data_IF_294710309650
#
_entry.id   IF_294710309650
#
_cell.length_a   1.000
_cell.length_b   1.000
_cell.length_c   1.000
_cell.angle_alpha   90.00
_cell.angle_beta   90.00
_cell.angle_gamma   90.00
#
_symmetry.space_group_name_H-M   'P 1'
#
loop_
_entity.id
_entity.type
_entity.pdbx_description
1 polymer ?
#
# COMPACT_ATOMS: atom_id res chain seq x y z
N UNK A 1 -70.40 17.21 17.54
CA UNK A 1 -69.45 16.94 18.92
C UNK A 1 -68.52 15.68 18.53
N UNK A 2 -68.89 14.37 18.42
CA UNK A 2 -68.63 13.03 18.54
C UNK A 2 -67.42 13.31 17.07
N UNK A 3 -67.72 13.84 16.18
CA UNK A 3 -66.73 14.12 14.77
C UNK A 3 -65.32 14.67 14.99
N UNK A 4 -65.44 15.75 15.71
CA UNK A 4 -64.20 16.67 15.60
C UNK A 4 -63.35 16.57 16.41
N UNK A 5 -63.43 15.49 17.57
CA UNK A 5 -62.22 14.59 17.91
C UNK A 5 -61.52 13.73 17.74
N UNK A 6 -62.48 13.31 16.40
CA UNK A 6 -61.88 11.70 16.11
C UNK A 6 -60.57 12.25 14.63
N UNK A 7 -61.26 13.83 14.22
CA UNK A 7 -59.99 14.23 13.24
C UNK A 7 -58.63 15.13 13.53
N UNK A 8 -58.76 15.61 14.92
CA UNK A 8 -57.71 16.19 16.02
C UNK A 8 -56.92 14.92 16.84
N UNK A 9 -57.22 13.60 16.92
CA UNK A 9 -56.51 12.56 17.43
C UNK A 9 -55.68 11.59 16.01
N UNK A 10 -57.01 11.78 14.97
CA UNK A 10 -55.71 11.44 13.71
C UNK A 10 -54.71 12.59 13.22
N UNK A 11 -54.93 13.92 13.47
CA UNK A 11 -54.36 14.83 13.42
C UNK A 11 -52.51 15.52 14.39
N UNK A 12 -53.22 14.64 15.45
CA UNK A 12 -52.24 14.44 16.41
C UNK A 12 -51.24 12.89 16.17
N UNK A 13 -51.81 12.57 15.46
CA UNK A 13 -50.84 10.67 15.02
C UNK A 13 -50.20 10.84 14.16
N UNK A 14 -50.50 11.98 13.29
CA UNK A 14 -49.26 11.89 12.05
C UNK A 14 -48.48 13.13 12.45
N UNK A 15 -48.51 13.82 13.42
CA UNK A 15 -47.31 15.13 13.28
C UNK A 15 -46.84 14.72 14.93
N UNK A 16 -46.92 13.24 14.95
CA UNK A 16 -45.64 12.52 16.21
C UNK A 16 -44.63 11.59 15.90
N UNK A 17 -44.92 11.77 14.88
CA UNK A 17 -43.29 10.94 13.81
C UNK A 17 -42.13 11.77 13.34
N UNK A 18 -42.27 13.19 13.32
CA UNK A 18 -41.08 14.05 12.95
C UNK A 18 -40.56 14.54 14.16
N UNK A 19 -39.18 14.60 14.66
CA UNK A 19 -38.72 14.71 15.50
C UNK A 19 -38.51 13.42 16.93
N UNK A 20 -37.82 12.78 16.73
CA UNK A 20 -36.69 12.07 16.91
C UNK A 20 -35.94 13.17 16.56
N UNK A 21 -34.96 13.82 17.66
CA UNK A 21 -33.98 14.60 17.42
C UNK A 21 -32.82 12.91 17.11
N UNK A 22 -32.59 12.28 16.03
CA UNK A 22 -31.36 11.75 15.49
C UNK A 22 -30.05 12.90 15.86
N UNK A 23 -29.81 12.96 16.55
CA UNK A 23 -28.40 14.47 16.39
C UNK A 23 -27.77 14.29 15.67
N UNK A 24 -27.94 15.64 14.68
CA UNK A 24 -27.58 15.66 13.60
C UNK A 24 -26.02 16.00 13.84
N UNK A 25 -25.20 14.45 13.12
CA UNK A 25 -23.87 14.00 13.12
C UNK A 25 -23.33 15.65 12.53
N UNK A 26 -22.72 16.22 13.16
CA UNK A 26 -21.57 17.26 12.26
C UNK A 26 -20.22 16.88 12.29
N UNK A 27 -19.41 17.10 10.93
CA UNK A 27 -18.13 16.89 10.90
C UNK A 27 -17.42 18.00 11.36
N UNK A 28 -16.09 18.38 11.42
CA UNK A 28 -15.00 19.36 12.16
C UNK A 28 -15.05 20.86 10.70
N UNK A 29 -15.86 20.59 10.07
CA UNK A 29 -16.02 21.59 9.01
C UNK A 29 -17.57 22.46 8.80
N UNK A 30 -18.47 21.51 10.26
CA UNK A 30 -19.65 22.17 9.91
C UNK A 30 -20.72 21.28 9.23
N UNK A 31 -20.11 20.21 8.28
CA UNK A 31 -20.98 19.54 7.11
C UNK A 31 -22.23 18.77 7.86
N UNK A 32 -23.28 18.19 7.30
CA UNK A 32 -24.46 17.62 8.37
C UNK A 32 -24.64 16.21 7.71
N UNK A 33 -25.06 15.45 8.51
CA UNK A 33 -24.61 14.12 7.80
C UNK A 33 -26.15 13.71 7.11
N UNK A 34 -26.59 13.32 6.26
CA UNK A 34 -27.51 13.04 5.63
C UNK A 34 -27.73 11.59 5.22
N UNK A 35 -28.55 10.90 6.50
CA UNK A 35 -28.83 9.05 6.41
C UNK A 35 -29.69 8.53 5.70
N UNK A 36 -31.03 9.37 5.78
CA UNK A 36 -32.10 9.07 5.06
C UNK A 36 -32.20 9.49 3.05
N UNK A 37 -31.03 10.13 2.58
CA UNK A 37 -31.09 10.76 1.11
C UNK A 37 -30.13 9.35 0.76
N UNK A 38 -30.55 8.77 -0.45
CA UNK A 38 -30.51 7.71 -1.44
C UNK A 38 -29.49 8.48 -2.27
N UNK A 39 -28.74 7.58 -2.63
CA UNK A 39 -27.10 8.50 -3.25
C UNK A 39 -26.91 7.77 -4.54
N UNK A 40 -25.80 7.61 -5.13
CA UNK A 40 -25.47 6.97 -6.40
C UNK A 40 -24.52 6.19 -5.99
N UNK A 41 -24.88 4.60 -7.34
CA UNK A 41 -24.04 4.14 -7.48
C UNK A 41 -23.37 4.58 -9.16
N UNK A 42 -21.99 4.33 -8.83
CA UNK A 42 -21.33 4.58 -10.03
C UNK A 42 -20.55 3.19 -10.14
N UNK A 43 -19.77 3.18 -11.50
CA UNK A 43 -19.21 1.61 -12.10
C UNK A 43 -18.71 2.24 -12.84
N UNK A 44 -16.96 1.84 -12.89
CA UNK A 44 -16.39 2.17 -13.81
C UNK A 44 -15.42 1.46 -13.81
N UNK A 45 -14.36 1.03 -14.87
CA UNK A 45 -13.68 -0.06 -15.15
C UNK A 45 -12.23 1.00 -16.36
N UNK A 46 -11.15 0.16 -15.99
CA UNK A 46 -10.05 0.65 -16.84
C UNK A 46 -9.09 -0.47 -17.10
N UNK A 47 -8.60 -0.31 -18.17
CA UNK A 47 -7.55 -1.20 -18.03
C UNK A 47 -5.91 -0.71 -18.56
N UNK A 48 -5.14 -1.50 -17.88
CA UNK A 48 -3.90 -0.58 -17.37
C UNK A 48 -3.22 -0.93 -19.21
N UNK A 49 -2.49 0.44 -19.76
CA UNK A 49 -2.03 0.27 -20.91
C UNK A 49 -0.83 -0.75 -21.18
N UNK A 50 0.07 -1.30 -20.58
CA UNK A 50 1.13 -2.17 -20.19
C UNK A 50 0.79 -3.59 -19.96
N UNK A 51 -0.81 -3.81 -20.00
CA UNK A 51 -1.00 -5.09 -19.74
C UNK A 51 -0.90 -6.12 -20.31
N UNK A 52 -1.10 -5.44 -21.93
CA UNK A 52 -0.94 -6.46 -23.29
C UNK A 52 0.90 -6.81 -23.73
N UNK A 53 1.65 -5.75 -22.58
CA UNK A 53 2.80 -6.18 -23.11
C UNK A 53 3.77 -7.50 -22.28
N UNK A 54 3.13 -7.38 -20.88
CA UNK A 54 3.37 -8.21 -20.28
C UNK A 54 2.69 -10.13 -20.01
N UNK A 55 1.34 -9.64 -20.49
CA UNK A 55 0.51 -11.09 -20.38
C UNK A 55 0.05 -10.83 -22.28
N UNK A 56 1.31 -11.11 -22.74
CA UNK A 56 1.30 -11.37 -24.63
C UNK A 56 0.04 -12.60 -24.63
N UNK A 57 -1.02 -12.73 -25.47
CA UNK A 57 -1.82 -13.77 -25.66
C UNK A 57 -3.28 -13.26 -24.93
N UNK A 58 -3.15 -13.15 -23.78
CA UNK A 58 -4.35 -13.04 -22.66
C UNK A 58 -5.30 -11.88 -23.44
N UNK A 59 -6.70 -12.15 -23.37
CA UNK A 59 -7.97 -11.34 -23.52
C UNK A 59 -7.91 -10.24 -22.45
N UNK A 60 -7.30 -8.95 -22.70
CA UNK A 60 -7.90 -8.21 -21.67
C UNK A 60 -9.60 -7.69 -21.75
N UNK A 61 -9.84 -8.11 -22.47
CA UNK A 61 -11.55 -7.84 -22.51
C UNK A 61 -11.86 -9.35 -21.47
N UNK A 62 -11.83 -10.23 -21.83
CA UNK A 62 -11.98 -11.43 -21.05
C UNK A 62 -11.54 -11.56 -19.56
N UNK A 63 -10.62 -10.95 -18.98
CA UNK A 63 -10.05 -10.52 -17.93
C UNK A 63 -11.41 -9.58 -17.24
N UNK A 64 -11.72 -8.44 -18.12
CA UNK A 64 -12.37 -7.23 -17.75
C UNK A 64 -13.43 -7.94 -17.41
N UNK A 65 -14.40 -8.82 -18.81
CA UNK A 65 -15.57 -9.62 -18.18
C UNK A 65 -15.55 -10.30 -17.01
N UNK A 66 -14.48 -10.83 -17.08
CA UNK A 66 -14.72 -11.69 -15.64
C UNK A 66 -14.80 -10.71 -13.68
N UNK A 67 -14.05 -9.79 -14.06
CA UNK A 67 -14.03 -8.68 -13.30
C UNK A 67 -15.79 -7.68 -12.68
N UNK A 68 -16.06 -7.76 -14.36
CA UNK A 68 -17.62 -7.01 -14.63
C UNK A 68 -18.56 -8.37 -13.84
N UNK A 69 -18.20 -9.63 -13.65
CA UNK A 69 -19.07 -10.55 -13.51
C UNK A 69 -19.14 -10.23 -11.50
N UNK A 70 -17.57 -10.11 -10.76
CA UNK A 70 -17.86 -9.84 -9.12
C UNK A 70 -18.55 -8.10 -8.77
N UNK A 71 -18.39 -7.37 -9.63
CA UNK A 71 -19.09 -5.89 -9.86
C UNK A 71 -20.71 -6.00 -9.94
N UNK A 72 -20.80 -7.41 -11.04
CA UNK A 72 -22.32 -7.18 -10.80
C UNK A 72 -23.06 -7.78 -9.93
N UNK A 73 -22.57 -8.67 -9.14
CA UNK A 73 -22.97 -9.14 -8.20
C UNK A 73 -22.92 -8.17 -7.06
N UNK A 74 -21.99 -7.22 -6.92
CA UNK A 74 -21.85 -6.49 -5.73
C UNK A 74 -22.47 -5.29 -5.96
N UNK A 75 -23.19 -5.26 -6.98
CA UNK A 75 -24.15 -4.36 -7.52
C UNK A 75 -25.58 -4.43 -7.77
N UNK A 76 -25.90 -5.65 -6.99
CA UNK A 76 -27.10 -6.46 -6.95
C UNK A 76 -27.96 -6.06 -5.68
N UNK A 77 -27.26 -6.08 -4.90
CA UNK A 77 -26.91 -5.79 -3.38
C UNK A 77 -27.41 -4.74 -3.04
N UNK A 78 -28.92 -4.61 -1.82
CA UNK A 78 -29.97 -3.95 -2.30
C UNK A 78 -29.12 -2.59 -1.49
N UNK A 79 -27.77 -2.37 -0.70
CA UNK A 79 -27.58 -1.62 0.35
C UNK A 79 -26.75 -0.79 -0.28
N UNK A 80 -26.15 -1.01 -1.42
CA UNK A 80 -25.50 0.35 -2.49
C UNK A 80 -26.25 0.16 -3.88
N UNK A 81 -27.75 0.17 -3.73
CA UNK A 81 -28.58 0.58 -5.35
C UNK A 81 -29.98 0.81 -4.89
N UNK A 82 -30.42 1.79 -4.42
CA UNK A 82 -29.55 2.89 -3.89
C UNK A 82 -28.80 2.71 -2.87
N UNK A 83 -27.58 3.24 -2.49
CA UNK A 83 -27.06 3.21 -0.99
C UNK A 83 -27.79 4.84 -0.36
N UNK A 84 -28.92 4.03 0.83
CA UNK A 84 -28.88 5.06 1.84
C UNK A 84 -28.19 6.31 2.78
N UNK A 85 -27.87 7.55 2.74
CA UNK A 85 -27.09 8.09 3.26
C UNK A 85 -25.26 8.18 3.00
N UNK A 86 -25.05 7.57 1.59
CA UNK A 86 -24.12 7.55 0.85
C UNK A 86 -24.12 7.37 -0.34
N UNK A 87 -23.20 7.11 -1.29
CA UNK A 87 -22.51 7.29 -2.42
C UNK A 87 -21.87 5.63 -2.50
N UNK A 88 -21.70 5.20 -3.53
CA UNK A 88 -21.11 4.17 -3.57
C UNK A 88 -20.08 3.68 -4.91
N UNK A 89 -19.07 3.39 -5.19
CA UNK A 89 -18.25 3.56 -6.41
C UNK A 89 -17.54 2.16 -6.37
N UNK A 90 -17.99 1.55 -7.71
CA UNK A 90 -17.47 0.12 -7.91
C UNK A 90 -16.43 0.57 -9.14
N UNK A 91 -15.09 0.16 -8.37
CA UNK A 91 -13.69 0.24 -9.93
C UNK A 91 -13.45 -1.22 -9.83
N UNK A 92 -13.15 -1.51 -11.23
CA UNK A 92 -12.79 -2.35 -11.82
C UNK A 92 -11.48 -2.93 -12.69
N UNK A 93 -10.41 -3.17 -12.26
CA UNK A 93 -9.18 -2.71 -12.57
C UNK A 93 -8.26 -3.79 -13.23
N UNK A 94 -7.68 -3.90 -14.51
CA UNK A 94 -6.88 -5.44 -15.44
C UNK A 94 -5.40 -4.49 -15.08
N UNK A 95 -4.54 -4.81 -14.68
CA UNK A 95 -3.09 -4.52 -15.10
C UNK A 95 -2.39 -6.02 -14.77
N UNK A 96 -1.26 -5.88 -14.12
CA UNK A 96 -0.75 -7.17 -13.62
C UNK A 96 -1.73 -7.88 -12.35
N UNK A 97 -2.72 -6.90 -11.66
CA UNK A 97 -3.03 -7.51 -10.98
C UNK A 97 -4.97 -7.10 -11.48
N UNK A 98 -5.59 -8.20 -11.06
CA UNK A 98 -7.12 -8.07 -11.87
C UNK A 98 -7.99 -7.89 -10.30
N UNK A 99 -8.60 -7.01 -10.22
CA UNK A 99 -9.52 -6.48 -9.06
C UNK A 99 -10.63 -5.69 -8.88
N UNK A 100 -11.64 -5.88 -8.60
CA UNK A 100 -12.63 -4.79 -8.28
C UNK A 100 -12.74 -4.23 -6.61
N UNK A 101 -12.32 -3.29 -6.55
CA UNK A 101 -12.90 -2.55 -5.35
C UNK A 101 -14.46 -1.79 -5.40
N UNK A 102 -14.95 -2.26 -4.03
CA UNK A 102 -16.26 -1.41 -4.29
C UNK A 102 -15.61 -0.11 -3.10
N UNK A 103 -16.37 1.06 -2.69
CA UNK A 103 -16.15 2.26 -1.64
C UNK A 103 -17.26 3.08 -1.68
N UNK A 104 -17.49 2.77 -0.41
CA UNK A 104 -18.87 3.66 0.06
C UNK A 104 -18.59 4.73 0.72
N UNK A 105 -19.03 5.95 0.34
CA UNK A 105 -18.63 7.51 0.77
C UNK A 105 -19.82 8.15 1.69
N UNK A 106 -19.56 8.79 2.56
CA UNK A 106 -20.80 9.45 3.49
C UNK A 106 -21.63 10.68 2.62
N UNK A 107 -22.71 10.75 2.96
CA UNK A 107 -23.34 11.82 2.15
C UNK A 107 -23.00 12.57 2.93
N UNK A 108 -23.04 13.85 2.81
CA UNK A 108 -23.03 15.33 4.03
C UNK A 108 -24.05 16.66 3.26
N UNK A 109 -24.31 17.45 3.78
CA UNK A 109 -24.89 18.75 3.38
C UNK A 109 -23.48 19.75 4.09
N UNK A 110 -23.08 20.81 3.23
CA UNK A 110 -22.69 21.70 3.58
C UNK A 110 -23.20 23.07 4.10
N UNK A 111 -22.99 23.20 5.54
CA UNK A 111 -24.06 23.99 6.56
C UNK A 111 -24.35 25.22 5.73
N UNK A 112 -22.67 26.26 5.27
CA UNK A 112 -23.10 27.36 4.36
C UNK A 112 -24.00 27.26 3.43
N UNK A 113 -23.30 26.64 2.49
CA UNK A 113 -23.99 26.27 1.13
C UNK A 113 -25.30 25.59 0.74
N UNK A 114 -25.42 24.37 2.18
CA UNK A 114 -26.62 23.77 1.58
C UNK A 114 -26.25 22.57 0.39
N UNK A 115 -25.02 23.20 -0.18
CA UNK A 115 -25.32 21.81 -1.02
C UNK A 115 -24.88 20.04 -0.67
N UNK A 116 -25.15 19.36 -1.85
CA UNK A 116 -24.93 18.00 -1.26
C UNK A 116 -23.22 17.86 -1.33
N UNK A 117 -22.19 17.32 -0.72
CA UNK A 117 -20.91 16.77 -0.22
C UNK A 117 -21.18 15.60 -0.10
N UNK A 118 -19.62 14.96 -0.94
CA UNK A 118 -19.53 13.27 -0.03
C UNK A 118 -18.07 13.72 0.86
N UNK A 119 -18.15 13.01 1.67
CA UNK A 119 -16.99 12.97 3.09
C UNK A 119 -15.92 12.47 2.14
N UNK A 120 -14.68 13.11 2.57
CA UNK A 120 -13.06 12.57 2.33
C UNK A 120 -12.71 11.04 2.73
N UNK A 121 -14.12 10.72 3.81
CA UNK A 121 -13.80 9.49 4.61
C UNK A 121 -14.51 8.45 3.80
N UNK A 122 -14.03 7.36 3.59
CA UNK A 122 -14.82 6.34 2.79
C UNK A 122 -14.31 5.22 2.99
N UNK A 123 -15.25 3.81 3.44
CA UNK A 123 -14.94 2.45 3.64
C UNK A 123 -14.84 1.59 2.14
N UNK A 124 -14.20 0.70 2.38
CA UNK A 124 -13.87 0.16 0.78
C UNK A 124 -13.50 -1.53 1.30
N UNK A 125 -13.82 -2.24 0.21
CA UNK A 125 -13.51 -3.75 0.47
C UNK A 125 -12.95 -3.76 -1.22
N UNK A 126 -11.95 -4.77 -1.40
CA UNK A 126 -11.31 -5.08 -2.11
C UNK A 126 -11.28 -6.41 -2.57
N UNK A 127 -11.26 -6.88 -3.78
CA UNK A 127 -11.65 -8.74 -3.92
C UNK A 127 -10.18 -8.25 -5.26
N UNK A 128 -9.74 -8.63 -5.28
CA UNK A 128 -8.19 -9.58 -6.29
C UNK A 128 -8.69 -10.86 -6.52
N UNK A 129 -8.92 -11.21 -8.20
CA UNK A 129 -8.26 -12.52 -8.26
C UNK A 129 -7.26 -13.05 -8.84
N UNK A 130 -7.12 -14.43 -8.76
CA UNK A 130 -5.31 -14.95 -9.16
C UNK A 130 -4.19 -14.05 -8.77
N UNK A 131 -4.68 -13.03 -7.60
CA UNK A 131 -3.34 -12.09 -6.97
C UNK A 131 -2.84 -13.06 -5.54
N UNK A 132 -2.21 -13.37 -5.34
CA UNK A 132 -1.53 -14.23 -4.30
C UNK A 132 -0.74 -13.05 -3.91
N UNK A 133 -0.57 -12.07 -4.05
CA UNK A 133 0.73 -10.97 -3.72
C UNK A 133 -0.08 -10.38 -3.27
N UNK A 134 -1.31 -10.30 -2.74
CA UNK A 134 -2.52 -9.22 -2.38
C UNK A 134 -2.65 -10.13 -0.80
N UNK A 135 -2.43 -11.10 -0.92
CA UNK A 135 -2.70 -12.31 0.46
C UNK A 135 -1.04 -12.09 1.12
N UNK A 136 0.05 -11.14 0.64
CA UNK A 136 1.35 -11.75 1.39
C UNK A 136 1.89 -10.10 2.46
N UNK A 137 0.98 -9.32 1.92
CA UNK A 137 2.00 -8.09 2.84
C UNK A 137 3.10 -7.79 2.28
N UNK A 138 3.34 -7.08 3.23
CA UNK A 138 5.11 -6.43 2.79
C UNK A 138 6.25 -7.65 2.69
N UNK A 139 6.54 -8.19 1.95
CA UNK A 139 8.11 -9.39 1.40
C UNK A 139 9.22 -9.03 2.43
N UNK A 140 9.44 -9.77 3.27
CA UNK A 140 10.45 -9.78 3.95
C UNK A 140 12.03 -9.82 2.79
N UNK A 141 12.21 -10.88 2.02
CA UNK A 141 13.21 -11.05 0.77
C UNK A 141 12.43 -11.30 -0.86
N UNK A 142 12.40 -10.73 -1.47
CA UNK A 142 11.85 -11.25 -2.62
C UNK A 142 10.15 -11.89 -2.56
N UNK A 143 9.37 -13.41 -2.70
CA UNK A 143 7.83 -13.20 -2.00
C UNK A 143 8.30 -13.61 -0.84
N UNK A 144 9.31 -14.12 -0.03
CA UNK A 144 9.32 -14.29 1.26
C UNK A 144 8.88 -13.75 2.26
N UNK A 145 7.99 -13.82 3.31
CA UNK A 145 7.29 -13.52 3.94
C UNK A 145 7.24 -14.05 5.11
N UNK A 146 6.89 -12.80 6.71
CA UNK A 146 6.65 -13.26 7.70
C UNK A 146 4.94 -14.18 7.17
N UNK A 147 5.39 -15.55 8.19
CA UNK A 147 4.03 -16.34 8.18
C UNK A 147 3.00 -15.53 8.85
N UNK A 148 1.87 -15.08 7.81
CA UNK A 148 0.70 -14.76 8.56
C UNK A 148 -0.08 -15.28 9.12
N UNK A 149 -1.02 -15.07 10.55
CA UNK A 149 -1.51 -15.87 11.38
C UNK A 149 -2.93 -15.94 11.14
N UNK A 150 -3.62 -17.10 11.21
CA UNK A 150 -5.11 -17.29 10.88
C UNK A 150 -5.67 -16.70 11.86
N UNK A 151 -6.41 -16.02 12.07
CA UNK A 151 -7.35 -14.88 13.24
C UNK A 151 -8.79 -15.31 13.00
N UNK A 152 -9.52 -15.39 12.28
CA UNK A 152 -10.72 -16.60 12.37
C UNK A 152 -10.98 -16.91 10.78
N UNK A 153 -12.83 -16.96 10.03
CA UNK A 153 -13.10 -18.07 9.11
C UNK A 153 -14.04 -16.26 8.74
N UNK A 154 -14.25 -16.52 7.51
CA UNK A 154 -15.04 -15.49 6.58
C UNK A 154 -15.83 -16.57 5.70
N UNK A 155 -17.51 -16.29 6.02
CA UNK A 155 -17.99 -17.51 4.83
C UNK A 155 -17.28 -18.77 5.21
N UNK A 156 -16.32 -19.47 6.12
CA UNK A 156 -16.26 -20.62 5.50
C UNK A 156 -14.47 -20.66 5.09
N UNK A 157 -13.92 -19.58 4.51
CA UNK A 157 -12.77 -19.41 4.66
C UNK A 157 -11.80 -18.70 5.29
N UNK A 158 -10.38 -18.89 5.55
CA UNK A 158 -9.67 -18.68 6.07
C UNK A 158 -8.93 -16.85 6.15
N UNK A 159 -9.10 -16.11 7.05
CA UNK A 159 -8.76 -15.55 7.16
C UNK A 159 -7.67 -14.90 7.84
N UNK A 160 -6.45 -14.36 7.69
CA UNK A 160 -5.26 -14.18 8.12
C UNK A 160 -4.44 -12.72 8.20
N UNK A 161 -4.12 -12.67 9.25
CA UNK A 161 -3.48 -11.14 9.52
C UNK A 161 -1.73 -11.01 9.10
N UNK A 162 -1.84 -10.03 7.68
CA UNK A 162 -0.51 -9.75 7.90
C UNK A 162 -0.18 -8.61 8.11
N UNK A 163 1.00 -7.76 7.84
CA UNK A 163 1.88 -7.17 8.25
C UNK A 163 1.02 -5.64 7.53
N UNK A 164 0.16 -5.52 6.68
CA UNK A 164 -0.54 -4.54 5.65
C UNK A 164 -2.60 -4.69 5.96
N UNK A 165 -2.59 -5.84 7.15
CA UNK A 165 -3.77 -5.71 7.56
C UNK A 165 -4.62 -7.02 7.26
N UNK A 166 -5.67 -7.14 7.55
CA UNK A 166 -6.82 -8.90 7.13
C UNK A 166 -6.90 -9.19 5.70
N UNK A 167 -6.46 -10.09 5.48
CA UNK A 167 -7.10 -10.58 4.03
C UNK A 167 -7.29 -11.78 4.06
N UNK A 168 -8.58 -11.99 3.26
CA UNK A 168 -9.61 -13.21 3.64
C UNK A 168 -8.54 -14.20 2.29
N UNK A 169 -8.55 -15.39 2.31
CA UNK A 169 -7.77 -16.43 0.95
C UNK A 169 -9.09 -17.21 0.57
N UNK A 170 -9.23 -16.81 -0.71
CA UNK A 170 -10.62 -18.18 -1.24
C UNK A 170 -9.87 -18.76 -2.44
N UNK A 171 -9.77 -20.17 -2.04
CA UNK A 171 -9.52 -21.42 -3.33
C UNK A 171 -10.44 -22.61 -2.94
N UNK A 172 -10.77 -23.00 -4.00
CA UNK A 172 -11.17 -24.14 -4.22
C UNK A 172 -10.54 -25.60 -4.12
N UNK A 173 -9.15 -25.52 -4.27
CA UNK A 173 -7.85 -26.74 -3.97
C UNK A 173 -7.92 -27.43 -2.61
N UNK A 174 -8.48 -26.77 -1.32
CA UNK A 174 -8.06 -27.01 -0.39
C UNK A 174 -6.33 -27.37 -0.12
N UNK A 175 -5.95 -26.25 -0.65
CA UNK A 175 -4.47 -26.07 -0.55
C UNK A 175 -4.34 -24.84 0.41
N UNK A 176 -3.29 -25.31 1.43
CA UNK A 176 -2.79 -24.03 2.13
C UNK A 176 -2.21 -22.64 1.60
N UNK A 177 -3.09 -21.83 2.05
CA UNK A 177 -2.22 -20.53 1.28
C UNK A 177 -0.59 -19.69 1.56
N UNK A 178 0.36 -20.45 2.17
CA UNK A 178 1.07 -20.46 2.40
C UNK A 178 1.97 -21.86 3.20
N UNK A 179 3.28 -21.81 2.65
CA UNK A 179 3.84 -22.92 2.85
C UNK A 179 5.14 -22.20 3.65
N UNK A 180 6.13 -23.55 4.51
CA UNK A 180 7.18 -23.29 5.34
C UNK A 180 8.42 -22.95 3.97
N UNK A 181 8.91 -21.65 4.44
CA UNK A 181 10.21 -21.51 3.76
C UNK A 181 11.33 -22.12 4.80
N UNK A 182 11.96 -22.94 3.73
CA UNK A 182 13.44 -23.39 4.27
C UNK A 182 15.10 -22.35 4.67
N UNK A 183 15.52 -22.59 5.52
CA UNK A 183 16.61 -21.69 5.95
C UNK A 183 17.74 -21.37 4.74
N UNK A 184 17.52 -22.81 3.84
CA UNK A 184 18.66 -22.36 2.54
C UNK A 184 17.79 -21.56 1.28
N UNK A 185 16.59 -21.29 1.28
CA UNK A 185 15.72 -20.78 0.32
C UNK A 185 16.06 -19.14 0.85
N UNK A 186 15.68 -18.82 2.32
CA UNK A 186 15.73 -17.69 2.65
C UNK A 186 16.90 -16.64 2.35
N UNK A 187 18.20 -18.02 3.29
CA UNK A 187 19.26 -17.54 2.67
C UNK A 187 19.69 -16.73 1.15
N UNK A 188 19.16 -18.10 0.37
CA UNK A 188 19.98 -17.67 -0.93
C UNK A 188 18.86 -16.61 -1.35
N UNK A 189 17.58 -16.41 -1.37
CA UNK A 189 17.23 -14.78 -2.20
C UNK A 189 17.34 -13.81 -0.87
N UNK A 190 17.78 -14.07 -0.21
CA UNK A 190 18.92 -12.59 0.41
C UNK A 190 20.59 -12.12 -0.47
N UNK A 191 20.79 -13.63 -0.32
CA UNK A 191 22.19 -13.25 -1.05
C UNK A 191 22.26 -13.44 -2.49
N UNK A 192 21.13 -13.51 -3.34
CA UNK A 192 20.78 -12.78 -4.45
C UNK A 192 20.46 -11.61 -4.55
N UNK A 193 19.60 -10.81 -3.75
CA UNK A 193 19.09 -9.39 -3.81
C UNK A 193 20.28 -8.67 -3.22
N UNK A 194 21.15 -9.01 -2.51
CA UNK A 194 22.48 -7.96 -1.68
C UNK A 194 23.54 -7.80 -3.03
N UNK A 195 23.43 -9.59 -3.90
CA UNK A 195 24.58 -9.37 -4.82
C UNK A 195 23.80 -8.62 -6.41
N UNK A 196 22.75 -8.20 -6.36
CA UNK A 196 22.06 -7.46 -7.30
C UNK A 196 22.34 -5.95 -6.98
N UNK A 197 22.02 -5.60 -5.29
CA UNK A 197 22.44 -4.28 -5.21
C UNK A 197 23.82 -4.17 -5.27
N UNK A 198 24.37 -4.71 -5.28
CA UNK A 198 26.08 -4.91 -5.15
C UNK A 198 26.54 -4.49 -6.71
N UNK A 199 25.72 -4.87 -8.13
CA UNK A 199 25.84 -4.97 -9.03
C UNK A 199 25.54 -3.48 -9.37
N UNK A 200 24.25 -3.07 -8.75
CA UNK A 200 24.05 -1.82 -9.32
C UNK A 200 24.69 -0.93 -8.84
N UNK A 201 25.68 -0.61 -7.51
CA UNK A 201 25.82 -0.07 -6.98
C UNK A 201 27.40 0.26 -7.96
N UNK A 202 27.84 -0.97 -7.99
CA UNK A 202 29.40 -1.39 -8.78
C UNK A 202 29.12 -0.35 -10.35
N UNK A 203 28.03 -0.80 -10.48
CA UNK A 203 27.76 -0.10 -12.33
C UNK A 203 27.73 1.69 -11.75
N UNK A 204 26.95 1.90 -10.77
CA UNK A 204 26.68 3.68 -10.43
C UNK A 204 28.26 4.13 -10.60
N UNK A 205 28.99 3.63 -9.84
CA UNK A 205 30.37 4.12 -9.14
C UNK A 205 31.10 4.16 -10.40
N UNK A 206 31.20 2.83 -11.81
CA UNK A 206 31.82 3.11 -12.91
C UNK A 206 31.29 3.70 -13.57
N UNK A 207 30.02 4.47 -13.37
CA UNK A 207 29.34 5.68 -14.71
C UNK A 207 29.40 6.99 -14.01
N UNK A 208 29.99 7.47 -12.78
CA UNK A 208 29.89 8.70 -12.08
C UNK A 208 31.23 9.20 -12.74
N UNK A 209 31.31 10.38 -13.57
CA UNK A 209 32.39 11.22 -14.31
C UNK A 209 33.23 11.25 -12.92
N UNK A 210 34.71 10.96 -13.85
CA UNK A 210 35.79 12.09 -12.94
C UNK A 210 35.29 13.41 -12.63
N UNK A 211 34.90 14.34 -11.86
CA UNK A 211 34.63 15.39 -11.56
C UNK A 211 35.90 15.85 -11.90
N UNK A 212 36.63 16.76 -13.00
CA UNK A 212 37.11 16.91 -13.57
C UNK A 212 37.16 18.61 -12.47
N UNK A 213 38.20 18.71 -12.05
CA UNK A 213 38.25 20.03 -11.50
C UNK A 213 38.28 21.73 -12.37
N UNK A 214 38.49 21.04 -13.14
CA UNK A 214 38.62 22.31 -14.11
C UNK A 214 37.13 22.60 -14.64
N UNK A 215 36.14 21.39 -14.74
CA UNK A 215 34.40 21.49 -14.81
C UNK A 215 34.26 22.34 -13.53
N UNK A 216 34.54 21.58 -12.75
CA UNK A 216 33.91 22.49 -11.06
C UNK A 216 34.36 23.73 -10.49
N UNK A 217 35.44 24.35 -11.71
CA UNK A 217 36.12 25.60 -11.14
C UNK A 217 34.99 26.27 -12.45
N UNK A 218 35.28 25.91 -13.82
CA UNK A 218 34.03 26.34 -14.80
C UNK A 218 33.25 26.59 -14.38
N UNK A 219 32.08 25.98 -13.69
CA UNK A 219 30.96 26.07 -13.00
C UNK A 219 30.62 26.72 -12.14
N UNK A 220 31.73 27.32 -11.20
CA UNK A 220 31.83 28.27 -10.14
C UNK A 220 31.94 29.66 -10.97
N UNK A 221 32.91 29.47 -11.54
CA UNK A 221 33.41 30.87 -12.21
C UNK A 221 31.45 30.97 -12.74
N UNK A 222 30.72 30.44 -13.50
CA UNK A 222 29.95 30.91 -13.96
C UNK A 222 29.15 31.46 -12.56
N UNK A 223 28.63 30.69 -12.10
CA UNK A 223 27.53 31.15 -10.48
C UNK A 223 28.17 32.43 -10.16
N UNK A 224 29.50 32.50 -10.40
CA UNK A 224 30.16 34.13 -9.60
C UNK A 224 29.74 35.13 -10.61
N UNK A 225 30.04 34.85 -12.04
CA UNK A 225 29.35 35.94 -13.13
C UNK A 225 28.11 36.14 -12.99
N UNK A 226 26.91 35.39 -12.51
CA UNK A 226 25.38 35.06 -12.28
C UNK A 226 25.30 36.01 -10.87
N UNK A 227 26.20 35.76 -9.95
CA UNK A 227 26.10 36.16 -8.81
C UNK A 227 26.35 38.07 -9.07
N UNK A 228 27.32 38.10 -9.50
CA UNK A 228 28.30 39.27 -10.25
C UNK A 228 26.62 40.04 -10.75
N UNK A 229 26.09 39.94 -11.53
CA UNK A 229 24.96 40.56 -12.37
C UNK A 229 24.13 40.68 -11.15
N UNK A 230 23.77 40.10 -10.62
CA UNK A 230 22.76 40.09 -9.24
C UNK A 230 22.76 41.30 -8.05
N UNK A 231 24.32 41.17 -7.94
CA UNK A 231 24.81 42.13 -7.75
C UNK A 231 24.91 43.70 -7.59
N UNK A 232 25.08 43.59 -9.14
CA UNK A 232 24.69 44.94 -10.26
C UNK A 232 23.20 45.34 -9.70
N UNK A 233 22.00 44.68 -10.12
CA UNK A 233 20.67 44.49 -9.62
C UNK A 233 20.20 45.27 -8.40
N UNK A 234 21.26 44.58 -7.12
CA UNK A 234 20.75 44.89 -5.97
C UNK A 234 21.33 45.56 -5.44
N UNK A 235 22.75 46.83 -5.67
CA UNK A 235 23.05 48.16 -5.93
C UNK A 235 22.12 49.21 -6.20
N UNK A 236 21.30 49.15 -7.07
CA UNK A 236 20.38 50.10 -7.76
C UNK A 236 19.04 49.60 -6.84
N UNK A 237 18.73 48.99 -5.87
CA UNK A 237 17.54 48.81 -4.88
C UNK A 237 18.04 49.06 -3.92
N UNK A 238 18.80 48.35 -3.21
CA UNK A 238 19.37 48.64 -1.85
C UNK A 238 20.70 48.20 -1.58
N UNK A 239 21.40 49.61 -1.71
CA UNK A 239 23.09 49.89 -1.01
C UNK A 239 23.50 48.91 -0.19
N UNK A 240 22.49 48.63 1.07
CA UNK A 240 23.25 48.42 2.09
C UNK A 240 22.90 46.69 1.95
N UNK A 241 21.98 46.46 1.39
CA UNK A 241 21.43 44.57 0.59
C UNK A 241 23.01 44.39 0.18
N UNK A 242 23.06 45.01 -1.29
CA UNK A 242 24.48 45.02 -2.16
C UNK A 242 25.54 44.63 -1.27
N UNK A 243 25.54 45.54 -0.28
CA UNK A 243 26.88 45.60 0.89
C UNK A 243 27.05 44.26 1.27
N UNK A 244 26.20 43.43 2.08
CA UNK A 244 26.62 42.25 2.64
C UNK A 244 26.36 41.21 1.52
N UNK A 245 25.65 41.28 0.26
CA UNK A 245 25.92 40.33 -1.03
C UNK A 245 27.09 40.05 -1.26
N UNK A 246 28.10 41.74 -1.57
CA UNK A 246 29.28 41.90 -1.84
C UNK A 246 30.63 40.37 -0.85
N UNK A 247 30.10 40.59 0.39
CA UNK A 247 31.08 40.01 1.54
C UNK A 247 31.12 38.54 1.00
N UNK A 248 29.61 37.70 0.92
CA UNK A 248 29.48 36.72 0.50
C UNK A 248 29.90 36.10 -1.02
N UNK A 249 29.84 37.37 -1.88
CA UNK A 249 30.20 37.01 -3.12
C UNK A 249 32.13 37.01 -2.92
N UNK A 250 32.50 37.88 -2.61
CA UNK A 250 33.92 37.88 -1.96
C UNK A 250 34.92 36.47 -1.64
N UNK A 251 34.17 35.88 -0.33
CA UNK A 251 34.40 34.60 0.17
C UNK A 251 34.41 33.67 -0.62
N UNK A 252 33.32 33.16 -1.53
CA UNK A 252 33.18 32.79 -2.69
C UNK A 252 34.23 32.60 -3.32
N UNK A 253 35.22 33.50 -4.35
CA UNK A 253 35.95 34.16 -5.15
C UNK A 253 37.11 33.69 -4.23
N UNK A 254 37.43 34.38 -3.45
CA UNK A 254 39.08 33.69 -2.55
C UNK A 254 38.45 31.70 -2.16
N UNK A 255 36.97 31.36 -2.02
CA UNK A 255 37.55 29.87 -1.91
C UNK A 255 37.90 29.15 -3.48
N UNK A 256 37.27 30.01 -4.64
CA UNK A 256 37.56 28.96 -5.80
C UNK A 256 39.14 29.48 -5.74
N UNK A 257 39.59 30.63 -5.56
CA UNK A 257 41.48 30.95 -5.96
C UNK A 257 42.46 29.37 -4.49
N UNK A 258 41.28 29.32 -3.84
CA UNK A 258 41.94 28.61 -3.08
C UNK A 258 42.10 27.03 -3.38
N UNK A 259 41.08 26.64 -4.32
CA UNK A 259 41.21 25.30 -5.32
C UNK A 259 42.95 25.01 -6.13
N UNK A 260 43.17 26.35 -6.20
CA UNK A 260 44.36 25.99 -6.77
C UNK A 260 46.11 26.03 -6.34
N UNK A 261 45.79 26.64 -4.62
CA UNK A 261 46.67 27.33 -4.23
C UNK A 261 47.04 26.25 -2.99
N UNK A 262 46.71 25.28 -2.31
CA UNK A 262 46.93 24.19 -1.21
C UNK A 262 46.77 22.60 -2.09
N UNK A 263 47.89 22.17 -1.64
CA UNK A 263 47.86 20.33 -1.72
C UNK A 263 46.85 20.38 -0.29
N UNK A 264 45.49 19.76 -0.78
CA UNK A 264 44.77 18.97 -0.09
C UNK A 264 45.72 17.66 0.90
N UNK A 265 45.75 17.87 1.85
CA UNK A 265 45.77 16.37 2.51
C UNK A 265 45.46 15.41 1.55
N UNK A 266 45.76 14.32 0.85
CA UNK A 266 45.49 13.69 0.20
C UNK A 266 43.82 12.71 0.57
N UNK A 267 42.70 13.29 -0.22
CA UNK A 267 41.67 13.02 0.64
C UNK A 267 41.58 11.48 0.11
N UNK A 268 40.50 10.49 0.77
CA UNK A 268 40.82 9.10 0.02
C UNK A 268 40.36 9.32 -1.46
N UNK A 269 41.20 8.21 -2.11
CA UNK A 269 41.03 8.43 -3.25
C UNK A 269 39.54 7.91 -3.88
N UNK A 270 38.65 8.23 -5.15
CA UNK A 270 37.93 7.51 -5.87
C UNK A 270 37.71 6.12 -5.75
N UNK A 271 38.34 5.39 -5.72
CA UNK A 271 38.64 4.36 -5.55
C UNK A 271 38.70 3.60 -3.85
N UNK A 272 38.71 4.00 -3.12
CA UNK A 272 38.85 4.44 -1.82
C UNK A 272 37.03 4.54 -1.20
N UNK A 273 36.63 5.71 -1.29
CA UNK A 273 35.31 6.11 -1.65
C UNK A 273 34.37 4.46 -2.22
N UNK A 274 35.12 4.47 -3.33
CA UNK A 274 34.12 3.37 -3.53
C UNK A 274 34.33 2.02 -2.83
N UNK A 275 35.26 1.59 -2.99
CA UNK A 275 35.49 0.31 -1.81
C UNK A 275 34.79 0.41 -0.51
N UNK A 276 35.08 1.45 -0.08
CA UNK A 276 34.35 2.30 1.56
C UNK A 276 32.79 1.66 1.22
N UNK A 277 32.26 2.09 0.36
CA UNK A 277 30.60 1.98 -0.03
C UNK A 277 30.26 0.87 -0.29
N UNK A 278 30.90 0.05 -1.37
CA UNK A 278 30.55 -1.65 -1.57
C UNK A 278 31.02 -2.60 -0.57
N UNK A 279 32.24 -2.04 0.57
CA UNK A 279 32.47 -3.10 1.44
C UNK A 279 31.72 -3.93 2.46
N UNK A 280 30.88 -2.90 2.85
CA UNK A 280 29.64 -3.19 3.87
C UNK A 280 28.53 -4.44 2.54
N UNK A 281 28.74 -4.19 1.35
CA UNK A 281 27.74 -4.80 0.80
C UNK A 281 28.77 -6.73 0.87
N UNK A 282 29.68 -6.16 0.32
CA UNK A 282 30.79 -7.35 0.39
C UNK A 282 31.07 -8.71 1.74
N UNK A 283 31.10 -7.74 2.99
CA UNK A 283 30.83 -8.54 3.92
C UNK A 283 29.51 -8.90 4.22
N UNK A 284 28.58 -8.88 3.82
CA UNK A 284 27.58 -9.43 4.27
C UNK A 284 27.07 -10.41 2.91
N UNK A 285 27.64 -10.55 2.01
CA UNK A 285 27.08 -11.41 1.09
C UNK A 285 28.50 -12.77 1.54
N UNK A 286 29.80 -12.35 1.90
CA UNK A 286 30.66 -13.39 2.24
C UNK A 286 30.52 -14.30 3.85
N UNK A 287 29.57 -12.94 4.79
CA UNK A 287 29.15 -13.58 5.65
C UNK A 287 27.71 -14.30 5.32
N UNK A 288 27.18 -14.62 4.52
CA UNK A 288 25.78 -15.34 4.35
C UNK A 288 26.49 -16.45 3.37
N UNK A 289 27.42 -16.30 2.90
CA UNK A 289 27.90 -17.70 2.35
C UNK A 289 28.60 -18.55 3.09
N UNK A 290 29.05 -18.03 4.29
CA UNK A 290 30.07 -18.40 5.79
C UNK A 290 28.66 -19.05 6.14
N UNK A 291 27.76 -18.36 6.21
CA UNK A 291 26.23 -19.11 6.80
C UNK A 291 25.93 -20.73 6.47
N UNK A 292 25.64 -20.10 5.29
CA UNK A 292 25.00 -21.26 4.19
C UNK A 292 26.11 -22.64 4.22
N UNK A 293 26.96 -22.13 4.42
CA UNK A 293 28.15 -23.72 4.35
C UNK A 293 28.51 -23.72 5.56
N UNK A 294 28.06 -23.05 6.73
CA UNK A 294 28.81 -23.81 8.12
C UNK A 294 26.87 -24.87 8.68
N UNK A 295 26.38 -24.79 7.81
CA UNK A 295 24.73 -25.14 8.26
C UNK A 295 24.82 -26.98 7.68
N UNK A 296 24.34 -28.04 8.75
CA UNK A 296 23.92 -28.96 7.83
C UNK A 296 22.85 -29.26 6.84
N UNK A 297 23.05 -30.06 6.29
CA UNK A 297 21.83 -30.40 4.80
C UNK A 297 20.37 -30.48 5.91
N UNK A 298 20.32 -30.89 7.57
CA UNK A 298 18.96 -31.02 7.98
C UNK A 298 18.75 -29.78 8.21
N UNK A 299 19.81 -28.89 8.77
CA UNK A 299 19.19 -27.58 9.58
C UNK A 299 18.78 -26.97 8.39
N UNK A 300 19.21 -26.24 6.72
CA UNK A 300 19.09 -25.86 5.35
C UNK A 300 17.72 -26.05 4.99
N UNK A 301 17.23 -27.37 5.77
CA UNK A 301 15.90 -27.81 5.16
C UNK A 301 14.63 -27.24 6.25
N UNK A 302 15.11 -27.07 7.38
CA UNK A 302 14.35 -26.50 8.42
C UNK A 302 13.88 -25.51 8.08
N UNK A 303 12.40 -24.55 8.16
CA UNK A 303 11.75 -23.45 8.70
C UNK A 303 12.80 -22.46 8.85
N UNK A 304 12.67 -21.72 7.98
CA UNK A 304 13.63 -20.23 8.55
C UNK A 304 12.35 -19.67 9.80
N UNK A 305 13.27 -18.90 10.73
CA UNK A 305 12.39 -18.10 11.71
C UNK A 305 13.67 -16.74 11.80
N UNK A 306 12.78 -15.60 12.15
CA UNK A 306 13.69 -14.30 11.62
C UNK A 306 13.78 -14.13 13.07
N UNK A 307 14.59 -13.63 13.14
CA UNK A 307 14.65 -13.07 14.91
C UNK A 307 13.87 -11.57 14.91
N UNK A 308 13.49 -11.73 16.10
CA UNK A 308 12.41 -9.95 16.21
C UNK A 308 13.84 -9.04 16.45
N UNK A 309 15.27 -9.35 16.92
CA UNK A 309 16.04 -8.22 16.85
C UNK A 309 16.25 -7.35 15.87
N UNK A 310 16.32 -6.23 15.52
CA UNK A 310 16.51 -5.52 14.36
C UNK A 310 18.14 -5.92 13.96
N UNK A 311 19.17 -5.64 15.31
CA UNK A 311 20.50 -5.77 15.02
C UNK A 311 20.71 -6.75 14.36
N UNK A 312 20.33 -7.75 14.91
CA UNK A 312 20.35 -9.32 13.73
C UNK A 312 19.84 -9.24 12.51
N UNK A 313 18.97 -9.09 12.51
CA UNK A 313 18.46 -8.62 10.94
C UNK A 313 19.28 -7.89 9.93
N UNK A 314 19.77 -6.67 10.54
CA UNK A 314 20.32 -5.94 9.73
C UNK A 314 21.82 -5.69 9.79
N UNK A 315 22.46 -6.90 10.51
CA UNK A 315 24.02 -7.10 10.75
C UNK A 315 24.42 -7.92 9.56
N UNK A 316 25.65 -8.52 9.65
CA UNK A 316 26.25 -8.53 8.67
C UNK A 316 25.57 -10.77 8.28
N UNK A 317 24.81 -11.12 9.01
CA UNK A 317 23.93 -12.23 8.87
C UNK A 317 23.19 -12.42 8.10
N UNK A 318 22.14 -13.83 8.32
CA UNK A 318 21.02 -13.49 7.75
C UNK A 318 20.27 -12.54 8.15
N UNK A 319 20.02 -12.85 9.50
CA UNK A 319 18.90 -12.31 10.66
C UNK A 319 18.26 -13.43 11.15
N UNK A 320 18.75 -14.75 10.69
CA UNK A 320 17.84 -15.85 11.42
C UNK A 320 18.02 -16.36 11.84
N UNK A 321 17.28 -17.15 13.26
CA UNK A 321 17.63 -18.36 14.44
C UNK A 321 18.71 -19.30 14.34
N UNK A 322 19.21 -19.52 15.26
CA UNK A 322 20.42 -20.48 15.36
C UNK A 322 19.78 -22.06 15.15
N UNK A 323 20.03 -22.99 14.65
CA UNK A 323 19.60 -24.62 14.80
C UNK A 323 17.85 -24.30 14.84
N UNK A 324 17.42 -25.26 16.03
CA UNK A 324 15.98 -25.55 16.20
C UNK A 324 15.62 -23.98 17.30
N UNK A 325 16.46 -23.18 17.41
CA UNK A 325 15.67 -22.39 18.57
C UNK A 325 14.61 -21.14 17.58
N UNK A 326 13.58 -21.67 18.03
CA UNK A 326 12.45 -20.36 17.43
C UNK A 326 11.50 -19.49 17.88
N UNK A 327 12.12 -19.05 19.36
CA UNK A 327 11.89 -18.45 20.25
C UNK A 327 12.09 -17.15 20.28
N UNK A 328 11.34 -16.00 19.71
CA UNK A 328 11.58 -14.86 19.48
C UNK A 328 12.05 -14.51 18.35
N UNK A 329 11.55 -15.12 17.26
CA UNK A 329 11.33 -15.16 15.81
C UNK A 329 10.02 -15.50 15.23
N UNK A 330 9.98 -15.06 13.94
CA UNK A 330 9.00 -14.76 13.16
C UNK A 330 9.27 -16.28 12.17
N UNK A 331 7.98 -17.15 12.23
CA UNK A 331 8.03 -17.83 10.84
C UNK A 331 7.88 -17.34 9.71
N UNK A 332 9.15 -17.99 9.02
CA UNK A 332 9.06 -17.34 7.38
C UNK A 332 8.52 -17.86 6.72
N UNK A 333 7.43 -18.06 5.54
CA UNK A 333 6.48 -18.40 4.37
C UNK A 333 6.66 -18.02 2.78
N UNK A 334 6.37 -18.57 2.14
CA UNK A 334 5.87 -18.02 0.50
C UNK A 334 4.38 -18.43 0.66
N UNK A 335 3.99 -17.22 -0.15
CA UNK A 335 3.02 -18.04 -1.16
C UNK A 335 2.76 -18.96 -1.61
N UNK A 336 1.74 -20.50 -1.12
CA UNK A 336 1.77 -21.00 -2.52
C UNK A 336 1.32 -20.96 -3.94
N UNK A 337 2.40 -21.17 -4.78
CA UNK A 337 2.58 -21.34 -6.09
C UNK A 337 1.24 -22.28 -6.62
N UNK A 338 0.80 -23.04 -6.18
CA UNK A 338 -0.06 -23.85 -6.66
C UNK A 338 -1.40 -23.91 -6.51
N UNK A 339 -2.09 -22.47 -5.70
CA UNK A 339 -3.04 -21.09 -5.63
C UNK A 339 -3.51 -20.98 -7.21
N UNK A 340 -2.12 -20.81 -7.92
CA UNK A 340 -2.57 -20.15 -9.26
C UNK A 340 -1.70 -20.99 -10.25
N UNK A 341 -2.28 -21.89 -10.86
CA UNK A 341 -1.66 -22.80 -11.32
C UNK A 341 -1.28 -22.09 -12.85
N UNK A 342 0.10 -21.99 -13.22
CA UNK A 342 0.88 -21.68 -14.54
C UNK A 342 -0.23 -22.33 -15.70
N UNK A 343 -0.16 -21.58 -16.89
CA UNK A 343 -1.22 -22.16 -18.17
C UNK A 343 -2.40 -22.12 -18.04
N UNK A 344 -3.25 -21.86 -16.79
CA UNK A 344 -4.59 -21.47 -16.99
C UNK A 344 -4.62 -20.15 -17.33
N UNK A 345 -5.56 -19.86 -18.13
CA UNK A 345 -5.91 -18.15 -18.80
C UNK A 345 -6.18 -16.78 -17.65
N UNK A 346 -5.88 -16.42 -17.52
CA UNK A 346 -5.79 -15.13 -16.34
C UNK A 346 -7.39 -15.35 -16.24
N UNK A 347 -8.12 -15.09 -17.36
CA UNK A 347 -9.27 -14.56 -16.97
C UNK A 347 -10.26 -15.58 -16.25
N UNK A 348 -9.60 -16.78 -16.01
CA UNK A 348 -9.97 -17.94 -15.27
C UNK A 348 -9.55 -18.04 -13.65
N UNK A 349 -10.49 -17.59 -12.74
CA UNK A 349 -10.16 -17.00 -11.28
C UNK A 349 -10.15 -18.72 -10.96
N UNK A 350 -8.85 -18.62 -9.82
CA UNK A 350 -8.62 -20.01 -9.04
C UNK A 350 -8.04 -19.61 -7.92
N UNK A 351 -8.13 -18.05 -7.76
CA UNK A 351 -7.93 -17.46 -6.02
C UNK A 351 -8.62 -16.38 -6.36
N UNK A 352 -9.10 -16.09 -4.97
CA UNK A 352 -9.95 -14.62 -4.76
C UNK A 352 -9.04 -14.45 -3.39
N UNK A 353 -9.10 -13.24 -3.31
CA UNK A 353 -8.27 -12.39 -2.27
C UNK A 353 -9.10 -11.38 -1.80
N UNK A 354 -9.54 -11.40 -0.35
CA UNK A 354 -10.86 -10.05 -0.45
C UNK A 354 -9.97 -9.28 1.00
N UNK A 355 -9.83 -8.74 1.27
CA UNK A 355 -9.16 -6.82 1.76
C UNK A 355 -10.25 -6.07 2.31
N UNK A 356 -10.37 -5.69 3.14
CA UNK A 356 -11.35 -4.21 4.00
C UNK A 356 -10.79 -3.13 4.49
N UNK A 357 -11.07 -2.24 4.05
CA UNK A 357 -10.63 -0.97 4.75
C UNK A 357 -12.04 0.00 5.45
N UNK A 358 -11.94 -0.42 6.94
CA UNK A 358 -12.92 0.38 7.77
C UNK A 358 -12.09 1.57 8.57
N UNK A 359 -12.93 2.54 8.86
CA UNK A 359 -12.21 3.50 9.50
C UNK A 359 -12.50 3.52 10.71
N UNK A 360 -13.54 3.05 11.11
CA UNK A 360 -13.93 2.99 12.57
C UNK A 360 -14.12 1.71 13.58
N UNK A 361 -13.41 0.22 12.50
CA UNK A 361 -12.77 -0.41 12.75
C UNK A 361 -11.82 -1.06 13.28
N UNK A 362 -11.47 -1.67 14.70
CA UNK A 362 -10.17 -1.70 15.42
C UNK A 362 -9.25 -2.68 14.62
N UNK A 363 -9.43 -3.48 14.03
CA UNK A 363 -8.81 -4.11 13.25
C UNK A 363 -8.71 -3.41 11.34
N UNK A 364 -9.46 -2.74 11.41
CA UNK A 364 -9.91 -2.59 9.67
C UNK A 364 -10.88 -3.00 8.96
N UNK A 365 -11.68 -3.99 9.58
CA UNK A 365 -12.40 -5.23 9.37
C UNK A 365 -13.56 -5.19 9.44
N UNK A 366 -15.05 -5.83 8.59
CA UNK A 366 -16.21 -5.71 9.78
C UNK A 366 -16.19 -6.04 10.92
N UNK A 367 -15.32 -7.26 11.43
CA UNK A 367 -15.68 -8.40 12.28
C UNK A 367 -15.33 -6.83 13.77
N UNK A 368 -14.27 -6.03 13.78
CA UNK A 368 -13.70 -5.18 14.36
C UNK A 368 -14.58 -4.17 14.62
N UNK A 369 -15.61 -3.65 13.45
CA UNK A 369 -16.47 -2.89 13.94
C UNK A 369 -17.58 -2.72 15.11
N UNK A 370 -17.10 -2.04 15.64
CA UNK A 370 -18.05 -1.36 17.44
C UNK A 370 -19.86 -1.49 17.26
N UNK A 371 -19.86 -0.87 16.17
CA UNK A 371 -21.46 -0.93 15.59
C UNK A 371 -22.09 0.79 15.79
N UNK A 372 -21.06 2.02 16.02
CA UNK A 372 -21.49 3.34 15.75
C UNK A 372 -21.71 3.42 14.04
N UNK A 373 -23.40 3.44 14.08
CA UNK A 373 -23.44 3.87 12.31
C UNK A 373 -23.69 5.56 12.77
N UNK A 374 -23.47 6.37 13.06
CA UNK A 374 -23.51 7.96 12.93
C UNK A 374 -22.23 8.10 12.17
N UNK A 375 -22.95 9.36 11.08
CA UNK A 375 -21.70 10.13 10.18
C UNK A 375 -21.09 9.38 9.62
N UNK A 376 -19.21 9.32 9.67
CA UNK A 376 -18.68 8.40 9.02
C UNK A 376 -18.94 6.69 9.45
N UNK A 377 -19.36 6.67 10.43
CA UNK A 377 -19.19 5.35 10.79
C UNK A 377 -20.44 4.87 9.94
N UNK A 378 -21.57 5.31 9.55
CA UNK A 378 -22.55 4.83 8.40
C UNK A 378 -21.59 3.81 7.49
N UNK A 379 -20.87 4.20 6.64
CA UNK A 379 -20.01 3.27 5.64
C UNK A 379 -19.59 2.28 5.91
N UNK A 380 -18.93 2.26 7.29
CA UNK A 380 -17.87 1.03 7.81
C UNK A 380 -19.94 0.09 8.17
N UNK A 381 -20.88 0.73 8.56
CA UNK A 381 -21.63 -0.08 8.75
C UNK A 381 -22.74 -0.50 7.59
N UNK A 382 -22.41 -0.17 6.44
CA UNK A 382 -22.76 -0.97 5.22
C UNK A 382 -21.82 -1.91 4.46
N UNK A 383 -20.47 -1.42 4.95
CA UNK A 383 -19.94 -2.77 4.64
C UNK A 383 -19.85 -3.75 5.79
N UNK A 384 -20.20 -3.73 6.69
CA UNK A 384 -20.35 -4.99 7.81
C UNK A 384 -21.74 -5.48 7.38
N UNK A 385 -22.72 -4.74 6.92
CA UNK A 385 -24.52 -5.48 6.46
C UNK A 385 -23.97 -6.25 5.09
N UNK A 386 -23.30 -5.35 4.08
CA UNK A 386 -22.88 -6.53 2.99
C UNK A 386 -21.74 -7.88 3.21
N UNK A 387 -21.04 -7.55 4.30
CA UNK A 387 -19.86 -8.74 4.78
C UNK A 387 -20.92 -9.35 5.57
N UNK A 388 -22.10 -9.53 6.01
CA UNK A 388 -23.19 -10.37 6.20
C UNK A 388 -23.86 -10.95 5.86
N UNK A 389 -24.03 -10.78 3.92
CA UNK A 389 -24.31 -11.38 3.29
C UNK A 389 -24.04 -12.24 2.70
N UNK A 390 -24.20 -13.46 3.34
CA UNK A 390 -23.73 -14.87 3.08
C UNK A 390 -23.93 -15.24 1.55
N UNK A 391 -25.28 -14.75 0.72
CA UNK A 391 -25.78 -15.30 -0.16
C UNK A 391 -25.31 -14.87 -1.39
N UNK A 392 -24.92 -13.61 -1.28
CA UNK A 392 -23.95 -13.17 -1.96
C UNK A 392 -22.46 -13.20 -2.28
N UNK A 393 -22.02 -13.78 -1.01
CA UNK A 393 -21.06 -14.07 -1.07
C UNK A 393 -20.25 -15.44 -1.64
N UNK A 394 -21.47 -16.06 -1.60
CA UNK A 394 -21.27 -17.38 -2.21
C UNK A 394 -21.63 -17.24 -3.66
N UNK A 395 -22.25 -16.40 -4.21
CA UNK A 395 -22.08 -16.09 -5.74
C UNK A 395 -20.60 -16.09 -6.05
N UNK A 396 -20.17 -14.85 -5.23
CA UNK A 396 -18.29 -14.41 -5.80
C UNK A 396 -18.04 -15.41 -5.42
N UNK A 397 -17.92 -16.27 -4.82
CA UNK A 397 -16.86 -17.48 -4.68
C UNK A 397 -16.79 -18.42 -5.62
N UNK A 398 -18.34 -18.67 -5.89
CA UNK A 398 -18.77 -19.58 -7.28
C UNK A 398 -18.29 -18.92 -8.50
N UNK A 399 -17.24 -18.00 -8.57
CA UNK A 399 -16.62 -17.68 -9.37
C UNK A 399 -15.15 -18.49 -9.83
N UNK A 400 -14.40 -18.76 -8.71
CA UNK A 400 -13.19 -19.62 -8.56
C UNK A 400 -13.74 -21.54 -9.07
N UNK A 401 -12.76 -21.08 -9.87
CA UNK A 401 -12.57 -23.06 -10.58
C UNK A 401 -11.40 -23.65 -10.28
#
# INVERSE_FOLDING_TARGET
MKKILISLLLAGLFCGRAYCQEGSYTDSEGRIFLPAVNGKLKISRDINSGFSYEFPGESSQKCMETLLSVANILSSWRGVNPPAGANASIFSYVSERMAVSLTISVLMKDADTGEKVVSGYASSVYVGLNDIAAAIGNPVVDDIIATPVKKYDFHGHPVFWTNMGYVAVISPLGLSAFIPCSKEEYIKAVLEREEQVLAVKTEAANQEPEENQADIKAEMDKSIKEMEETYQTLLKQDKKIAAEFKLGMEAMKKEIQSINSTPEPAGPTKEELINAELNPSRKKIAALKAELAGMSEAEKRMQAYLSEDLTAQYGEGSGLLSGSETRGGFALSRPNPLLVKKGVPLHIPQLLTIRWSLGNSSDGTPMGFNGDSRGFGHSDKIMCDLAKDEALWKRIFSLVK
#
